data_IF_614825023889
#
_entry.id   IF_614825023889
#
_cell.length_a   1.000
_cell.length_b   1.000
_cell.length_c   1.000
_cell.angle_alpha   90.00
_cell.angle_beta   90.00
_cell.angle_gamma   90.00
#
_symmetry.space_group_name_H-M   'P 1'
#
loop_
_entity.id
_entity.type
_entity.pdbx_description
1 polymer ?
#
# COMPACT_ATOMS: atom_id res chain seq x y z
N UNK A 1 -63.49 -18.10 -22.59
CA UNK A 1 -61.59 -17.91 -22.10
C UNK A 1 -60.97 -17.84 -23.27
N UNK A 2 -60.82 -17.21 -23.61
CA UNK A 2 -59.52 -16.40 -24.61
C UNK A 2 -59.06 -15.01 -24.67
N UNK A 3 -57.31 -15.48 -23.52
CA UNK A 3 -56.89 -14.85 -23.17
C UNK A 3 -55.89 -13.71 -24.34
N UNK A 4 -55.99 -12.43 -24.38
CA UNK A 4 -55.03 -11.53 -24.82
C UNK A 4 -53.59 -11.86 -24.36
N UNK A 5 -52.87 -11.87 -25.45
CA UNK A 5 -51.22 -12.14 -25.69
C UNK A 5 -51.21 -10.79 -25.51
N UNK A 6 -50.46 -9.98 -24.27
CA UNK A 6 -49.71 -8.84 -24.38
C UNK A 6 -48.08 -9.14 -24.62
N UNK A 7 -47.81 -9.10 -25.71
CA UNK A 7 -46.52 -8.81 -26.43
C UNK A 7 -45.32 -7.81 -25.36
N UNK A 8 -44.67 -8.75 -24.93
CA UNK A 8 -43.58 -7.94 -24.28
C UNK A 8 -42.13 -6.97 -25.39
N UNK A 9 -42.41 -5.60 -24.63
CA UNK A 9 -41.63 -4.90 -25.23
C UNK A 9 -39.99 -5.25 -24.76
N UNK A 10 -39.23 -5.42 -25.38
CA UNK A 10 -37.65 -5.61 -25.46
C UNK A 10 -37.32 -4.21 -25.27
N UNK A 11 -37.05 -3.89 -24.27
CA UNK A 11 -36.13 -2.71 -24.00
C UNK A 11 -34.21 -3.24 -24.17
N UNK A 12 -34.10 -2.28 -25.80
CA UNK A 12 -32.66 -2.37 -25.79
C UNK A 12 -31.85 -1.99 -24.48
N UNK A 13 -30.17 -2.56 -24.20
CA UNK A 13 -29.23 -1.86 -23.30
C UNK A 13 -28.92 -0.51 -23.95
N UNK A 14 -28.84 0.01 -22.83
CA UNK A 14 -28.36 1.58 -23.02
C UNK A 14 -26.64 1.64 -22.96
N UNK A 15 -26.15 2.52 -23.79
CA UNK A 15 -24.86 2.08 -24.06
C UNK A 15 -23.75 2.74 -23.12
N UNK A 16 -22.90 2.35 -22.88
CA UNK A 16 -21.96 2.52 -22.21
C UNK A 16 -21.11 3.60 -21.90
N UNK A 17 -21.52 3.73 -20.45
CA UNK A 17 -20.87 5.35 -20.15
C UNK A 17 -19.72 5.18 -19.24
N UNK A 18 -18.90 5.41 -20.08
CA UNK A 18 -17.20 4.92 -19.19
C UNK A 18 -16.92 6.38 -18.15
N UNK A 19 -17.09 5.32 -17.14
CA UNK A 19 -16.79 5.99 -15.85
C UNK A 19 -15.62 6.86 -15.55
N UNK A 20 -15.52 8.15 -15.55
CA UNK A 20 -14.51 9.16 -15.51
C UNK A 20 -13.75 8.96 -14.34
N UNK A 21 -12.14 8.47 -14.61
CA UNK A 21 -11.59 7.88 -14.05
C UNK A 21 -11.40 8.80 -12.58
N UNK A 22 -12.05 8.27 -11.85
CA UNK A 22 -11.75 8.70 -10.05
C UNK A 22 -10.48 9.23 -10.00
N UNK A 23 -10.75 10.58 -10.01
CA UNK A 23 -9.83 11.56 -9.26
C UNK A 23 -9.52 10.94 -7.85
N UNK A 24 -8.12 10.50 -7.82
CA UNK A 24 -7.26 9.90 -6.55
C UNK A 24 -7.19 11.01 -5.43
N UNK A 25 -8.27 10.42 -4.74
CA UNK A 25 -8.46 11.74 -3.61
C UNK A 25 -7.33 12.49 -2.74
N UNK A 26 -5.96 12.00 -3.11
CA UNK A 26 -4.59 12.32 -3.16
C UNK A 26 -4.39 12.30 -4.36
N UNK A 27 -3.62 13.68 -5.47
CA UNK A 27 -3.16 13.42 -6.71
C UNK A 27 -1.74 12.85 -6.85
N UNK A 28 -1.08 11.60 -5.68
CA UNK A 28 -0.16 10.93 -5.94
C UNK A 28 0.09 10.05 -7.50
N UNK A 29 0.82 10.29 -7.66
CA UNK A 29 1.95 10.10 -9.54
C UNK A 29 2.32 9.16 -8.44
N UNK A 30 1.61 7.30 -9.38
CA UNK A 30 2.21 5.99 -9.05
C UNK A 30 4.13 6.08 -9.91
N UNK A 31 4.84 5.64 -9.24
CA UNK A 31 6.29 5.84 -10.68
C UNK A 31 6.85 4.44 -10.39
N UNK A 32 7.57 4.01 -11.75
CA UNK A 32 7.85 2.94 -11.62
C UNK A 32 9.75 3.11 -11.74
N UNK A 33 10.48 1.92 -10.85
CA UNK A 33 11.95 2.52 -10.56
C UNK A 33 12.35 1.30 -10.24
N UNK A 34 12.98 0.67 -11.49
CA UNK A 34 14.03 -0.87 -11.49
C UNK A 34 13.04 -1.65 -11.85
N UNK A 35 11.79 -1.67 -12.53
CA UNK A 35 10.79 -2.52 -12.68
C UNK A 35 9.85 -2.57 -11.81
N UNK A 36 9.70 -1.85 -10.36
CA UNK A 36 8.87 -1.94 -8.79
C UNK A 36 8.00 -0.51 -9.14
N UNK A 37 6.78 -0.81 -9.22
CA UNK A 37 5.69 0.41 -9.51
C UNK A 37 5.50 0.54 -7.70
N UNK A 38 5.84 1.80 -7.13
CA UNK A 38 5.13 2.71 -6.01
C UNK A 38 4.32 3.19 -6.16
N UNK A 39 3.10 3.14 -5.30
CA UNK A 39 2.17 4.23 -5.19
C UNK A 39 2.13 5.21 -4.84
N UNK A 40 3.45 5.80 -4.37
CA UNK A 40 3.73 7.82 -4.28
C UNK A 40 4.99 7.49 -5.20
N UNK A 41 4.90 8.81 -4.96
CA UNK A 41 7.09 9.35 -5.21
C UNK A 41 7.42 9.28 -4.29
N UNK A 42 7.15 9.79 -3.13
CA UNK A 42 7.73 9.64 -1.70
C UNK A 42 8.09 7.81 -1.54
N UNK A 43 7.32 6.83 -1.50
CA UNK A 43 7.68 5.60 -1.55
C UNK A 43 9.23 5.32 -2.80
N UNK A 44 8.64 5.99 -3.90
CA UNK A 44 9.81 5.29 -4.98
C UNK A 44 11.44 6.47 -4.20
N UNK A 45 10.70 8.01 -4.24
CA UNK A 45 12.43 8.49 -3.60
C UNK A 45 12.79 7.67 -2.53
N UNK A 46 12.33 7.57 -1.50
CA UNK A 46 12.92 6.47 0.07
C UNK A 46 13.70 4.75 -0.49
N UNK A 47 12.63 4.27 -1.64
CA UNK A 47 13.42 2.97 -2.30
C UNK A 47 14.65 3.42 -2.81
N UNK A 48 15.24 4.13 -3.50
CA UNK A 48 16.46 4.76 -4.05
C UNK A 48 17.45 4.70 -2.76
N UNK A 49 16.77 5.71 -2.05
CA UNK A 49 17.63 6.04 -0.80
C UNK A 49 18.44 4.54 -0.08
N UNK A 50 17.08 3.79 -0.08
CA UNK A 50 17.34 2.42 0.64
C UNK A 50 18.22 1.80 -0.16
N UNK A 51 18.20 1.61 -1.48
CA UNK A 51 19.13 1.03 -2.39
C UNK A 51 20.54 1.45 -2.35
N UNK A 52 20.74 2.90 -1.98
CA UNK A 52 21.87 3.50 -1.74
C UNK A 52 22.83 2.93 -0.53
N UNK A 53 22.10 3.09 0.40
CA UNK A 53 22.11 2.43 1.80
C UNK A 53 22.56 0.58 2.34
N UNK A 54 21.66 0.03 0.96
CA UNK A 54 21.75 -1.41 0.75
C UNK A 54 23.17 -1.59 0.06
N UNK A 55 23.62 -0.66 -1.35
CA UNK A 55 24.82 -0.62 -1.99
C UNK A 55 26.14 -0.09 -0.85
N UNK A 56 26.20 0.37 -0.31
CA UNK A 56 27.23 0.59 0.65
C UNK A 56 27.35 -0.03 2.20
N UNK A 57 26.64 -0.40 2.37
CA UNK A 57 26.54 -2.24 3.18
C UNK A 57 25.74 -1.85 4.64
N UNK A 58 25.29 -0.51 4.37
CA UNK A 58 24.34 0.28 5.96
C UNK A 58 23.32 -0.76 5.78
N UNK A 59 22.17 -1.13 5.38
CA UNK A 59 21.32 -2.12 5.58
C UNK A 59 21.78 -3.24 4.39
N UNK A 60 21.24 -4.57 5.01
CA UNK A 60 21.32 -5.54 3.55
C UNK A 60 19.57 -6.12 3.49
N UNK A 61 19.43 -6.92 2.56
CA UNK A 61 18.17 -8.38 2.77
C UNK A 61 17.42 -7.40 2.16
N UNK A 62 17.04 -6.04 1.37
CA UNK A 62 15.75 -5.04 1.11
C UNK A 62 15.11 -5.80 0.68
N UNK A 63 13.99 -5.76 0.95
CA UNK A 63 12.30 -6.44 0.61
C UNK A 63 11.44 -5.19 0.15
N UNK A 64 10.69 -5.22 -0.69
CA UNK A 64 9.53 -4.47 -1.17
C UNK A 64 8.07 -5.74 -0.66
N UNK A 65 7.29 -4.61 -0.36
CA UNK A 65 5.65 -5.17 -0.02
C UNK A 65 5.34 -6.19 0.70
N UNK A 66 6.05 -6.66 1.82
CA UNK A 66 6.03 -7.53 2.69
C UNK A 66 5.07 -7.81 3.22
N UNK A 67 4.33 -9.08 3.10
CA UNK A 67 2.75 -9.42 3.88
C UNK A 67 2.76 -10.02 4.70
N UNK A 68 2.57 -9.67 6.33
CA UNK A 68 2.40 -9.61 7.79
C UNK A 68 0.74 -10.54 7.84
N UNK A 69 0.86 -11.50 8.07
CA UNK A 69 -0.58 -12.25 8.43
C UNK A 69 -0.99 -12.08 9.72
N UNK A 70 -1.67 -11.04 10.61
CA UNK A 70 -1.84 -10.64 11.36
C UNK A 70 -3.04 -11.77 12.09
N UNK A 71 -3.05 -12.59 13.04
CA UNK A 71 -3.47 -13.29 13.30
C UNK A 71 -3.65 -13.83 14.48
N UNK A 72 -4.63 -14.29 15.15
CA UNK A 72 -4.64 -14.24 16.60
C UNK A 72 -5.34 -15.42 16.39
N UNK A 73 -5.00 -17.03 18.01
CA UNK A 73 -5.60 -17.71 17.92
C UNK A 73 -5.96 -18.90 16.49
N UNK A 74 -5.74 -18.76 15.86
CA UNK A 74 -5.50 -19.41 14.80
C UNK A 74 -6.63 -18.71 13.57
N UNK A 75 -6.80 -17.58 13.82
CA UNK A 75 -8.15 -16.98 13.10
C UNK A 75 -7.42 -15.66 12.25
N UNK A 76 -7.27 -15.61 10.98
CA UNK A 76 -6.80 -14.81 10.22
C UNK A 76 -7.74 -13.10 10.34
N UNK A 77 -6.85 -12.00 11.37
CA UNK A 77 -8.08 -10.73 11.09
C UNK A 77 -7.90 -9.80 9.65
N UNK A 78 -6.81 -9.70 9.65
CA UNK A 78 -6.14 -9.24 8.27
C UNK A 78 -4.84 -9.15 7.90
N UNK A 79 -4.08 -8.80 6.59
CA UNK A 79 -2.95 -8.50 6.11
C UNK A 79 -2.32 -7.45 6.42
N UNK A 80 -1.33 -7.61 6.70
CA UNK A 80 -0.43 -5.84 7.10
C UNK A 80 0.66 -6.30 5.91
N UNK A 81 0.85 -5.05 4.78
CA UNK A 81 1.55 -4.83 4.14
C UNK A 81 2.80 -4.18 4.12
N UNK A 82 3.90 -3.90 4.11
CA UNK A 82 5.06 -2.69 4.89
C UNK A 82 5.49 -2.55 3.27
N UNK A 83 6.07 -1.11 3.31
CA UNK A 83 6.78 -0.76 1.69
C UNK A 83 8.03 -1.16 2.04
N UNK A 84 8.72 -1.47 3.15
CA UNK A 84 10.55 -1.95 2.97
C UNK A 84 10.63 -2.91 4.13
N UNK A 85 11.47 -3.76 4.10
CA UNK A 85 11.76 -4.48 5.05
C UNK A 85 12.94 -5.18 4.74
N UNK A 86 14.34 -4.53 5.44
CA UNK A 86 15.93 -4.74 5.43
C UNK A 86 16.51 -5.17 6.82
N UNK A 87 17.64 -5.27 6.98
CA UNK A 87 17.99 -5.77 8.15
C UNK A 87 19.50 -4.59 8.25
N UNK A 88 19.24 -4.17 9.28
CA UNK A 88 20.22 -3.18 9.91
C UNK A 88 20.87 -3.26 11.32
N UNK A 89 22.13 -3.13 11.06
CA UNK A 89 22.50 -3.35 12.76
C UNK A 89 22.59 -5.03 13.24
N UNK A 90 22.17 -5.85 12.35
CA UNK A 90 21.65 -7.21 12.65
C UNK A 90 20.13 -7.77 12.84
N UNK A 91 19.65 -6.85 12.88
CA UNK A 91 18.04 -6.34 13.34
C UNK A 91 17.21 -6.40 11.92
N UNK A 92 15.74 -6.67 12.14
CA UNK A 92 14.52 -6.47 11.25
C UNK A 92 14.02 -5.04 11.49
N UNK A 93 14.11 -4.77 10.21
CA UNK A 93 14.01 -3.14 10.48
C UNK A 93 12.48 -3.17 9.34
N UNK A 94 11.29 -3.34 9.65
CA UNK A 94 9.82 -2.71 9.17
C UNK A 94 9.84 -0.90 9.09
N UNK A 95 9.73 -0.53 7.68
CA UNK A 95 9.62 0.51 7.60
C UNK A 95 8.79 1.14 6.36
N UNK A 96 7.50 1.66 6.82
CA UNK A 96 6.84 2.51 6.13
C UNK A 96 6.93 4.08 5.56
N UNK A 97 6.45 4.34 4.24
CA UNK A 97 6.10 5.74 4.00
C UNK A 97 4.87 6.41 4.58
N UNK A 98 5.09 7.56 5.55
CA UNK A 98 3.91 8.25 5.90
C UNK A 98 3.57 9.39 5.75
N UNK A 99 2.63 9.62 4.50
CA UNK A 99 1.97 10.91 3.96
C UNK A 99 0.61 11.39 5.54
N UNK A 100 0.16 10.40 6.01
CA UNK A 100 -1.13 10.43 6.85
C UNK A 100 -1.24 9.25 7.38
N UNK A 101 -1.70 8.90 8.49
CA UNK A 101 -1.86 8.02 9.25
C UNK A 101 -3.56 7.84 9.26
N UNK A 102 -4.08 6.53 9.00
CA UNK A 102 -5.48 6.38 8.92
C UNK A 102 -5.66 5.68 10.02
N UNK A 103 -6.87 5.33 10.76
CA UNK A 103 -7.24 4.96 11.68
C UNK A 103 -6.82 3.45 11.42
N UNK A 104 -7.49 2.61 10.75
CA UNK A 104 -6.75 1.39 9.99
C UNK A 104 -5.56 1.09 10.26
N UNK A 105 -4.28 1.91 9.29
CA UNK A 105 -3.21 1.67 9.67
C UNK A 105 -2.67 1.98 11.28
N UNK A 106 -2.95 2.58 12.06
CA UNK A 106 -2.84 2.93 13.28
C UNK A 106 -3.54 1.45 13.94
N UNK A 107 -4.45 0.54 13.89
CA UNK A 107 -4.60 -0.58 14.26
C UNK A 107 -3.47 -1.68 14.14
N UNK A 108 -3.48 -1.50 12.56
CA UNK A 108 -2.52 -2.56 12.34
C UNK A 108 -0.90 -2.29 12.80
N UNK A 109 -0.98 -1.34 12.90
CA UNK A 109 0.48 -1.14 13.67
C UNK A 109 0.82 -1.55 15.19
N UNK A 110 -0.72 -1.52 15.92
CA UNK A 110 -0.59 -1.82 16.94
C UNK A 110 -0.68 -3.46 16.85
N UNK A 111 -1.08 -4.12 16.50
CA UNK A 111 -1.33 -5.25 15.93
C UNK A 111 -0.05 -5.99 16.04
N UNK A 112 0.62 -5.27 14.52
CA UNK A 112 1.94 -5.98 14.49
C UNK A 112 3.05 -5.71 15.67
N UNK A 113 2.87 -4.63 16.66
CA UNK A 113 3.71 -4.76 18.28
C UNK A 113 3.28 -5.60 18.83
N UNK A 114 1.52 -6.08 19.15
CA UNK A 114 1.10 -6.73 20.08
C UNK A 114 1.13 -8.47 19.32
N UNK A 115 1.35 -8.61 18.12
CA UNK A 115 1.17 -10.13 17.83
C UNK A 115 2.98 -10.40 17.34
N UNK A 116 3.66 -9.86 17.28
CA UNK A 116 4.91 -9.84 16.69
C UNK A 116 6.03 -9.42 17.11
N UNK A 117 5.90 -8.15 18.03
CA UNK A 117 6.85 -7.89 18.68
C UNK A 117 7.20 -6.69 18.08
N UNK A 118 7.42 -6.42 16.41
CA UNK A 118 7.75 -5.49 15.69
C UNK A 118 7.01 -4.09 15.79
N UNK A 119 8.08 -3.31 16.04
CA UNK A 119 7.20 -1.47 15.54
C UNK A 119 7.79 -1.55 14.18
N UNK A 120 7.00 -0.40 13.85
CA UNK A 120 7.14 -0.30 11.95
C UNK A 120 7.62 1.17 12.17
N UNK A 121 8.67 1.22 11.46
CA UNK A 121 9.55 2.77 11.33
C UNK A 121 8.85 3.39 10.34
N UNK A 122 8.44 4.50 10.83
CA UNK A 122 7.77 5.42 9.93
C UNK A 122 8.54 6.66 9.21
N UNK A 123 8.73 6.52 8.02
CA UNK A 123 9.67 8.08 7.58
C UNK A 123 8.45 8.74 6.63
N UNK A 124 8.54 10.12 7.23
CA UNK A 124 8.22 11.36 6.54
C UNK A 124 8.86 12.06 5.66
N UNK A 125 8.54 11.76 4.54
CA UNK A 125 9.38 12.93 3.53
C UNK A 125 9.24 14.24 4.04
N UNK A 126 10.74 15.20 4.29
CA UNK A 126 10.41 16.28 4.91
C UNK A 126 11.11 16.65 3.22
N UNK A 127 10.34 17.72 2.44
CA UNK A 127 10.70 18.90 1.99
C UNK A 127 10.44 19.95 1.97
N UNK A 128 11.77 20.03 3.02
CA UNK A 128 12.28 21.39 3.57
C UNK A 128 13.53 22.14 2.12
N UNK A 129 12.86 22.39 1.58
CA UNK A 129 13.89 22.91 0.04
C UNK A 129 15.05 24.08 0.47
N UNK A 130 16.51 23.40 0.47
CA UNK A 130 17.46 24.07 0.80
C UNK A 130 16.73 25.64 -0.56
N UNK A 131 16.91 26.56 0.30
CA UNK A 131 16.65 27.79 -0.62
C UNK A 131 18.41 28.33 -0.74
#
# INVERSE_FOLDING_TARGET
MGGLSKARIKTSPKPDQKEKPKNSKYRAKKVEIDGVTFDSGHEGARYRDLKVLERVGEIQNLRLQVAYSLEVNGILICKYYADFVYTKDGEEVVEDVKGFRTKEYNLKKKMMKAIYGIDIFEYYHNQKKLK
#
